data_IF_409750498709
#
_entry.id   IF_409750498709
#
_cell.length_a   1.000
_cell.length_b   1.000
_cell.length_c   1.000
_cell.angle_alpha   90.00
_cell.angle_beta   90.00
_cell.angle_gamma   90.00
#
_symmetry.space_group_name_H-M   'P 1'
#
loop_
_entity.id
_entity.type
_entity.pdbx_description
1 polymer ?
#
# COMPACT_ATOMS: atom_id res chain seq x y z
N UNK A 1 8.09 -37.17 17.88
CA UNK A 1 8.57 -35.89 18.37
C UNK A 1 8.87 -34.59 17.38
N UNK A 2 8.06 -33.73 17.19
CA UNK A 2 8.15 -32.67 16.16
C UNK A 2 9.25 -31.79 16.11
N UNK A 3 9.91 -31.55 15.18
CA UNK A 3 11.06 -30.97 15.03
C UNK A 3 11.00 -29.24 14.77
N UNK A 4 11.54 -28.30 15.72
CA UNK A 4 11.57 -27.08 15.64
C UNK A 4 12.44 -27.00 14.30
N UNK A 5 11.99 -26.03 13.18
CA UNK A 5 13.00 -25.26 11.87
C UNK A 5 12.90 -23.87 12.36
N UNK A 6 14.01 -23.29 12.73
CA UNK A 6 13.70 -21.55 12.75
C UNK A 6 14.73 -21.46 11.35
N UNK A 7 13.12 -20.63 10.40
CA UNK A 7 14.06 -20.34 8.90
C UNK A 7 14.28 -19.15 9.38
N UNK A 8 15.70 -18.82 9.28
CA UNK A 8 16.40 -17.42 9.36
C UNK A 8 17.19 -17.92 7.97
N UNK A 9 16.67 -17.06 7.13
CA UNK A 9 17.43 -17.24 5.30
C UNK A 9 16.58 -16.53 4.70
N UNK A 10 16.91 -15.30 3.90
CA UNK A 10 16.62 -14.97 2.73
C UNK A 10 17.60 -16.35 1.59
N UNK A 11 15.46 -16.80 0.93
CA UNK A 11 15.59 -17.58 -0.68
C UNK A 11 13.57 -17.68 -0.63
N UNK A 12 13.00 -16.57 -1.53
CA UNK A 12 11.89 -16.94 -2.28
C UNK A 12 11.73 -18.81 -2.81
N UNK A 13 11.80 -19.44 -2.38
CA UNK A 13 11.53 -20.95 -2.66
C UNK A 13 10.01 -20.66 -3.03
N UNK A 14 9.65 -21.22 -4.30
CA UNK A 14 8.94 -21.17 -5.55
C UNK A 14 7.51 -21.72 -5.37
N UNK A 15 7.41 -22.90 -4.53
CA UNK A 15 6.11 -23.47 -4.03
C UNK A 15 5.31 -22.97 -3.16
N UNK A 16 5.55 -21.81 -2.58
CA UNK A 16 4.59 -21.42 -1.23
C UNK A 16 4.01 -20.20 -1.92
N UNK A 17 3.88 -20.16 -3.31
CA UNK A 17 3.04 -18.74 -3.67
C UNK A 17 1.03 -19.01 -3.86
N UNK A 18 1.01 -20.09 -3.64
CA UNK A 18 -0.61 -20.62 -3.25
C UNK A 18 -0.95 -20.78 -1.80
N UNK A 19 -0.10 -20.08 -1.12
CA UNK A 19 -0.67 -19.34 0.62
C UNK A 19 -0.85 -18.11 0.83
N UNK A 20 -0.45 -16.89 -0.29
CA UNK A 20 -0.54 -15.96 -0.18
C UNK A 20 -2.14 -15.98 -0.75
N UNK A 21 -2.97 -15.17 0.05
CA UNK A 21 -4.69 -15.15 -0.51
C UNK A 21 -4.09 -13.39 -0.72
N UNK A 22 -3.54 -13.42 -2.27
CA UNK A 22 -3.81 -12.67 -3.19
C UNK A 22 -5.14 -12.42 -3.64
N UNK A 23 -5.77 -11.41 -3.59
CA UNK A 23 -6.96 -10.90 -4.36
C UNK A 23 -7.09 -11.21 -6.20
N UNK A 24 -7.94 -11.92 -6.40
CA UNK A 24 -8.09 -12.98 -7.93
C UNK A 24 -7.95 -11.44 -8.49
N UNK A 25 -7.40 -11.34 -9.93
CA UNK A 25 -7.58 -10.00 -10.80
C UNK A 25 -9.26 -9.63 -11.15
N UNK A 26 -10.26 -10.67 -10.64
CA UNK A 26 -11.41 -10.54 -10.82
C UNK A 26 -12.01 -9.51 -9.24
N UNK A 27 -11.79 -9.67 -8.67
CA UNK A 27 -12.01 -8.99 -7.57
C UNK A 27 -12.19 -7.42 -7.83
N UNK A 28 -11.12 -7.02 -8.53
CA UNK A 28 -11.13 -5.22 -9.03
C UNK A 28 -12.15 -5.23 -9.90
N UNK A 29 -12.81 -4.78 -9.44
CA UNK A 29 -14.08 -3.41 -10.65
C UNK A 29 -13.56 -2.23 -10.81
N UNK A 30 -14.69 -1.75 -11.78
CA UNK A 30 -13.87 -0.59 -12.19
C UNK A 30 -13.75 0.37 -11.15
N UNK A 31 -14.08 0.72 -10.34
CA UNK A 31 -14.22 2.07 -9.09
C UNK A 31 -13.00 1.48 -8.78
N UNK A 32 -12.64 0.15 -8.66
CA UNK A 32 -11.03 0.07 -7.74
C UNK A 32 -9.97 0.35 -8.37
N UNK A 33 -9.78 0.21 -10.23
CA UNK A 33 -9.16 0.53 -10.92
C UNK A 33 -8.40 1.93 -10.89
N UNK A 34 -10.00 2.57 -10.85
CA UNK A 34 -10.08 3.94 -11.06
C UNK A 34 -9.58 4.69 -9.65
N UNK A 35 -9.57 3.97 -8.77
CA UNK A 35 -8.81 4.30 -7.87
C UNK A 35 -7.07 4.46 -7.38
N UNK A 36 -6.87 2.81 -7.81
CA UNK A 36 -5.43 2.15 -7.38
C UNK A 36 -4.56 2.48 -8.86
N UNK A 37 -5.05 2.60 -10.28
CA UNK A 37 -4.18 2.33 -11.07
C UNK A 37 -3.73 3.95 -11.43
N UNK A 38 -4.24 5.50 -11.13
CA UNK A 38 -3.56 6.59 -11.12
C UNK A 38 -2.21 6.59 -9.94
N UNK A 39 -2.61 6.06 -8.77
CA UNK A 39 -1.54 6.47 -7.79
C UNK A 39 -0.54 5.47 -8.27
N UNK A 40 -0.88 4.06 -8.52
CA UNK A 40 0.55 3.56 -9.27
C UNK A 40 1.25 3.81 -9.77
N UNK A 41 0.61 4.69 -10.89
CA UNK A 41 0.88 5.38 -12.23
C UNK A 41 1.83 6.40 -11.82
N UNK A 42 1.40 7.21 -10.83
CA UNK A 42 2.14 8.30 -10.35
C UNK A 42 3.46 7.72 -9.31
N UNK A 43 3.45 6.52 -8.51
CA UNK A 43 4.28 5.91 -8.23
C UNK A 43 5.72 5.31 -9.07
N UNK A 44 4.87 4.75 -9.87
CA UNK A 44 5.95 4.30 -11.24
C UNK A 44 6.69 5.03 -12.44
N UNK A 45 5.84 5.80 -12.76
CA UNK A 45 6.05 6.51 -14.01
C UNK A 45 7.08 7.35 -13.66
N UNK A 46 8.23 7.54 -13.69
CA UNK A 46 9.22 8.13 -12.76
C UNK A 46 10.66 8.60 -13.93
N UNK A 47 10.18 8.21 -14.70
CA UNK A 47 11.34 8.69 -15.76
C UNK A 47 11.17 7.79 -17.66
N UNK A 48 11.70 8.83 -18.44
CA UNK A 48 11.28 8.36 -19.78
C UNK A 48 11.40 7.11 -20.32
N UNK A 49 12.36 6.21 -19.61
CA UNK A 49 12.86 4.67 -19.48
C UNK A 49 11.43 4.37 -19.37
N UNK A 50 9.80 4.33 -18.76
CA UNK A 50 9.24 3.81 -18.14
C UNK A 50 7.87 4.06 -19.34
N UNK A 51 8.35 4.78 -20.21
CA UNK A 51 7.53 5.03 -21.57
C UNK A 51 6.23 4.06 -21.88
N UNK A 52 6.82 2.95 -22.25
CA UNK A 52 6.46 1.63 -22.37
C UNK A 52 5.56 1.32 -21.44
N UNK A 53 5.51 1.14 -19.93
CA UNK A 53 4.97 1.00 -18.82
C UNK A 53 3.54 1.90 -19.06
N UNK A 54 3.85 3.11 -18.91
CA UNK A 54 2.73 4.29 -19.41
C UNK A 54 2.10 3.98 -20.40
N UNK A 55 2.32 4.19 -21.99
CA UNK A 55 1.70 3.67 -22.30
C UNK A 55 0.35 2.30 -22.61
N UNK A 56 1.11 0.89 -22.08
CA UNK A 56 0.72 0.25 -21.27
C UNK A 56 -0.47 0.49 -20.57
N UNK A 57 -0.31 1.14 -19.78
CA UNK A 57 -1.61 1.63 -18.80
C UNK A 57 -2.55 2.41 -19.47
N UNK A 58 -2.33 3.87 -20.37
CA UNK A 58 -3.09 4.21 -21.09
C UNK A 58 -3.93 3.31 -21.87
N UNK A 59 -3.45 2.30 -22.66
CA UNK A 59 -3.81 1.80 -23.80
C UNK A 59 -5.37 1.00 -23.34
N UNK A 60 -5.39 0.38 -22.01
CA UNK A 60 -6.29 0.69 -21.10
C UNK A 60 -7.49 1.24 -20.83
N UNK A 61 -7.39 2.29 -20.35
CA UNK A 61 -7.84 3.43 -20.14
C UNK A 61 -7.05 4.59 -20.24
N UNK A 62 -7.35 5.82 -21.11
CA UNK A 62 -6.84 6.87 -21.08
C UNK A 62 -7.53 7.99 -19.90
N UNK A 63 -7.82 7.24 -19.10
CA UNK A 63 -8.93 8.21 -18.00
C UNK A 63 -7.79 7.88 -16.75
N UNK A 64 -6.57 6.66 -16.94
CA UNK A 64 -6.08 6.61 -15.84
C UNK A 64 -4.93 7.58 -15.23
N UNK A 65 -4.33 8.46 -16.49
CA UNK A 65 -3.41 9.48 -16.16
C UNK A 65 -4.75 11.07 -15.63
N UNK A 66 -4.97 11.11 -14.97
CA UNK A 66 -6.39 12.56 -14.25
C UNK A 66 -5.35 13.91 -14.48
N UNK A 67 -3.69 13.54 -15.24
CA UNK A 67 -3.77 15.13 -14.93
C UNK A 67 -4.27 15.42 -16.28
N UNK A 68 -4.02 17.15 -16.44
CA UNK A 68 -4.43 17.77 -17.97
C UNK A 68 -3.88 17.26 -18.80
N UNK A 69 -4.03 17.45 -20.18
CA UNK A 69 -3.88 17.03 -21.42
C UNK A 69 -2.73 17.34 -21.71
N UNK A 70 -2.37 18.48 -21.42
CA UNK A 70 -0.79 18.62 -21.66
C UNK A 70 0.34 18.79 -20.44
N UNK A 71 -0.02 17.99 -19.93
CA UNK A 71 0.84 17.33 -18.74
C UNK A 71 0.92 15.70 -18.79
N UNK A 72 -0.24 14.94 -19.50
CA UNK A 72 0.15 13.50 -19.95
C UNK A 72 0.95 13.15 -20.70
N UNK A 73 1.72 11.63 -20.28
CA UNK A 73 2.95 10.93 -20.99
C UNK A 73 4.38 11.93 -20.78
N UNK A 74 3.93 12.59 -19.60
CA UNK A 74 5.26 13.03 -19.52
C UNK A 74 5.78 12.41 -17.25
N UNK A 75 6.96 11.90 -17.41
CA UNK A 75 7.14 11.29 -16.26
C UNK A 75 6.89 12.14 -14.69
N UNK A 76 6.34 11.11 -14.05
CA UNK A 76 6.17 12.39 -12.59
C UNK A 76 7.32 12.53 -11.80
N UNK A 77 7.52 13.98 -11.25
CA UNK A 77 8.66 14.12 -10.45
C UNK A 77 8.44 13.73 -8.89
N UNK A 78 9.85 12.45 -9.19
CA UNK A 78 10.24 11.90 -7.79
C UNK A 78 10.38 12.73 -6.55
N UNK A 79 9.23 13.08 -5.83
CA UNK A 79 8.82 13.73 -4.34
C UNK A 79 8.84 12.69 -3.27
N UNK A 80 9.54 12.52 -2.46
CA UNK A 80 9.36 11.56 -1.39
C UNK A 80 8.12 11.80 -0.71
N UNK A 81 7.87 12.99 -0.30
CA UNK A 81 6.52 13.10 0.59
C UNK A 81 5.21 12.89 0.07
N UNK A 82 5.37 13.14 -1.44
CA UNK A 82 3.84 13.26 -2.08
C UNK A 82 4.04 11.04 -2.21
N UNK A 83 5.06 10.64 -2.18
CA UNK A 83 4.91 9.14 -2.15
C UNK A 83 4.43 8.82 -1.10
N UNK A 84 5.05 8.85 0.29
CA UNK A 84 4.40 8.48 1.04
C UNK A 84 2.96 8.76 1.68
N UNK A 85 1.89 9.88 0.99
CA UNK A 85 1.03 9.55 0.58
C UNK A 85 0.16 8.83 0.54
N UNK A 86 0.95 8.64 -1.21
CA UNK A 86 -0.17 7.81 -2.31
C UNK A 86 0.12 6.51 -1.87
N UNK A 87 1.05 6.09 -1.21
CA UNK A 87 1.77 4.63 -0.52
C UNK A 87 -0.06 4.44 0.56
N UNK A 88 0.33 5.41 1.36
CA UNK A 88 -0.29 5.21 2.67
C UNK A 88 -1.97 5.27 2.18
N UNK A 89 -2.62 5.82 1.18
CA UNK A 89 -3.78 5.61 0.67
C UNK A 89 -3.82 4.42 0.08
N UNK A 90 -2.74 3.83 -0.66
CA UNK A 90 -2.95 2.20 -1.41
C UNK A 90 -2.77 0.79 -0.66
N UNK A 91 -2.29 1.83 0.81
CA UNK A 91 -2.18 0.46 2.38
C UNK A 91 -3.25 0.34 2.88
N UNK A 92 -4.22 1.34 2.93
CA UNK A 92 -5.70 1.87 3.44
C UNK A 92 -6.62 1.02 2.65
N UNK A 93 -6.26 1.48 1.37
CA UNK A 93 -7.12 0.70 0.31
C UNK A 93 -7.05 -0.24 0.00
N UNK A 94 -6.32 -1.19 0.10
CA UNK A 94 -6.00 -2.14 -0.27
C UNK A 94 -6.24 -3.43 0.58
N UNK A 95 -5.87 -2.85 2.66
CA UNK A 95 -6.46 -3.60 3.36
C UNK A 95 -8.00 -3.54 3.77
N UNK A 96 -8.48 -2.70 3.37
CA UNK A 96 -10.06 -2.23 3.28
C UNK A 96 -10.75 -3.64 1.89
N UNK A 97 -9.96 -3.48 0.75
CA UNK A 97 -10.22 -4.82 0.27
C UNK A 97 -9.98 -6.25 0.04
N UNK A 98 -8.93 -6.54 1.63
CA UNK A 98 -8.98 -7.34 2.15
C UNK A 98 -9.59 -8.14 3.29
N UNK A 99 -10.85 -7.07 3.51
CA UNK A 99 -11.97 -7.03 4.61
C UNK A 99 -11.26 -7.15 5.92
N UNK A 100 -10.05 -5.93 6.43
CA UNK A 100 -9.69 -5.52 7.28
C UNK A 100 -10.28 -4.68 8.03
N UNK A 101 -10.57 -4.27 9.48
CA UNK A 101 -10.49 -2.89 9.98
C UNK A 101 -9.72 -2.15 10.51
N UNK A 102 -9.96 -1.08 10.78
CA UNK A 102 -9.30 -0.29 11.10
C UNK A 102 -8.23 -0.31 12.10
N UNK A 103 -8.95 -1.19 13.25
CA UNK A 103 -8.30 -1.93 14.54
C UNK A 103 -7.12 -3.07 13.68
N UNK A 104 -7.60 -3.59 13.22
CA UNK A 104 -6.56 -4.93 12.23
C UNK A 104 -5.62 -4.28 11.84
N UNK A 105 -6.10 -3.13 11.16
CA UNK A 105 -4.77 -2.33 10.29
C UNK A 105 -3.62 -1.54 11.31
N UNK A 106 -4.26 -1.23 12.44
CA UNK A 106 -3.42 -0.29 13.32
C UNK A 106 -2.35 -1.23 13.90
N UNK A 107 -3.09 -2.85 14.07
CA UNK A 107 -2.58 -3.94 14.84
C UNK A 107 -1.47 -4.23 14.23
N UNK A 108 -1.62 -4.45 12.57
CA UNK A 108 -0.46 -4.83 11.71
C UNK A 108 0.38 -4.10 11.59
N UNK A 109 0.27 -2.56 11.37
CA UNK A 109 1.21 -1.27 11.61
C UNK A 109 1.74 -1.19 13.05
N UNK A 110 1.61 -1.45 14.01
CA UNK A 110 2.12 -1.49 15.14
C UNK A 110 1.19 -2.09 16.05
N UNK A 111 1.63 -3.56 16.43
CA UNK A 111 1.15 -4.63 17.34
C UNK A 111 1.55 -4.30 18.94
N UNK A 112 2.50 -3.08 19.13
CA UNK A 112 2.99 -3.03 20.65
C UNK A 112 2.34 -1.87 20.93
N UNK A 113 1.65 -0.92 20.20
CA UNK A 113 0.97 -0.02 20.54
C UNK A 113 -0.41 -0.16 21.06
N UNK A 114 -0.66 -1.43 20.27
CA UNK A 114 -2.50 -1.91 20.90
C UNK A 114 -2.05 -3.06 21.76
N UNK A 115 -1.46 -3.80 21.99
CA UNK A 115 -1.20 -4.81 22.83
C UNK A 115 -0.29 -4.63 23.86
N UNK A 116 0.49 -3.68 23.75
CA UNK A 116 1.38 -3.20 24.90
C UNK A 116 2.65 -3.46 24.93
N UNK A 117 3.72 -2.83 25.78
CA UNK A 117 5.46 -3.31 25.52
C UNK A 117 6.02 -4.35 25.39
N UNK A 118 4.96 -5.31 26.53
CA UNK A 118 5.72 -6.78 26.55
C UNK A 118 5.05 -7.85 25.56
N UNK A 119 4.87 -7.35 24.41
CA UNK A 119 3.80 -7.87 23.17
C UNK A 119 5.53 -8.49 22.20
N UNK A 120 5.75 -9.54 22.31
CA UNK A 120 6.63 -10.17 21.88
C UNK A 120 7.09 -9.56 20.34
N UNK A 121 6.30 -9.06 19.31
CA UNK A 121 6.41 -8.96 18.06
C UNK A 121 6.21 -7.63 17.38
N UNK A 122 6.98 -7.34 16.32
CA UNK A 122 6.98 -5.54 16.04
C UNK A 122 6.68 -6.12 14.84
N UNK A 123 6.05 -5.61 13.56
CA UNK A 123 5.92 -5.92 11.89
C UNK A 123 7.10 -4.82 11.34
N UNK A 124 7.24 -3.43 11.65
CA UNK A 124 7.79 -2.65 10.87
C UNK A 124 8.93 -2.20 11.88
N UNK A 125 9.57 -2.59 12.93
CA UNK A 125 10.28 -2.36 13.59
C UNK A 125 11.30 -1.24 13.11
N UNK A 126 11.97 -1.89 12.20
CA UNK A 126 13.11 -0.60 11.43
C UNK A 126 13.00 0.64 11.13
N UNK A 127 12.15 0.39 10.10
CA UNK A 127 11.25 1.84 9.66
C UNK A 127 10.62 2.46 10.73
N UNK A 128 10.16 2.24 11.95
CA UNK A 128 9.56 2.76 12.53
C UNK A 128 10.04 3.14 13.55
N UNK A 129 11.86 2.84 13.76
CA UNK A 129 12.70 3.52 14.46
C UNK A 129 13.51 4.91 13.73
N UNK A 130 13.10 4.44 12.55
CA UNK A 130 14.31 5.14 11.19
C UNK A 130 13.17 6.73 11.22
N UNK A 131 11.70 6.58 11.13
CA UNK A 131 10.66 7.30 11.08
C UNK A 131 10.66 8.17 12.45
N UNK A 132 10.90 8.02 13.64
CA UNK A 132 10.83 8.42 14.76
C UNK A 132 11.89 9.17 14.94
N UNK A 133 13.36 8.91 14.40
CA UNK A 133 14.44 9.66 14.63
C UNK A 133 14.47 10.67 13.84
N UNK A 134 13.90 10.46 12.42
CA UNK A 134 13.39 11.59 11.36
C UNK A 134 12.53 12.53 11.33
N UNK A 135 11.39 12.17 12.05
CA UNK A 135 10.24 13.00 12.01
C UNK A 135 9.59 13.16 13.37
N UNK A 136 10.13 12.22 14.28
CA UNK A 136 9.70 12.68 15.51
C UNK A 136 8.50 11.61 16.19
N UNK A 137 8.13 10.98 14.95
CA UNK A 137 6.93 10.07 15.11
C UNK A 137 6.71 9.29 14.14
N UNK A 138 5.61 7.45 14.09
CA UNK A 138 5.79 7.10 13.55
C UNK A 138 5.09 7.55 12.12
N UNK A 139 5.66 8.19 11.21
CA UNK A 139 4.67 9.08 10.25
C UNK A 139 4.29 7.94 9.44
N UNK A 140 4.44 6.54 8.72
CA UNK A 140 3.90 5.76 8.16
C UNK A 140 2.24 5.68 8.65
N UNK A 141 2.41 5.01 10.20
CA UNK A 141 0.99 4.19 11.17
C UNK A 141 0.35 5.91 10.28
N UNK A 142 0.57 6.88 10.90
CA UNK A 142 -0.16 8.14 11.02
C UNK A 142 -1.07 8.38 9.48
N UNK A 143 -0.03 8.43 8.70
CA UNK A 143 -0.38 9.00 7.30
C UNK A 143 -1.72 7.20 6.74
N UNK A 144 -1.46 5.97 7.18
CA UNK A 144 -1.99 5.09 6.75
C UNK A 144 -3.56 5.18 7.45
N UNK A 145 -3.47 5.08 8.70
CA UNK A 145 -4.42 5.73 9.59
C UNK A 145 -5.35 6.62 9.00
N UNK A 146 -4.94 7.94 8.62
CA UNK A 146 -5.58 9.33 8.15
C UNK A 146 -5.77 8.95 6.88
N UNK A 147 -5.64 7.85 5.92
CA UNK A 147 -5.73 7.96 4.63
C UNK A 147 -7.20 6.79 4.67
N UNK A 148 -6.93 5.83 5.86
CA UNK A 148 -8.06 4.63 6.40
C UNK A 148 -9.29 5.90 6.50
N UNK A 149 -9.23 6.91 7.20
CA UNK A 149 -10.60 7.88 8.19
C UNK A 149 -11.03 8.71 6.62
N UNK A 150 -9.91 8.83 5.84
CA UNK A 150 -10.97 9.83 4.81
C UNK A 150 -11.13 9.10 3.86
N UNK A 151 -10.84 7.81 3.54
CA UNK A 151 -11.04 7.43 2.65
C UNK A 151 -12.12 6.14 2.16
N UNK A 152 -11.32 4.98 3.48
CA UNK A 152 -12.34 3.98 3.82
C UNK A 152 -13.84 4.07 4.65
N UNK A 153 -13.45 4.80 5.73
CA UNK A 153 -14.61 4.46 6.45
C UNK A 153 -15.75 5.75 5.79
N UNK A 154 -15.78 6.66 4.81
CA UNK A 154 -17.33 6.51 3.96
C UNK A 154 -17.16 5.72 3.15
N UNK A 155 -16.32 5.08 2.39
CA UNK A 155 -16.90 3.45 1.65
C UNK A 155 -17.79 2.64 2.22
N UNK A 156 -17.17 1.88 3.73
CA UNK A 156 -17.58 1.50 4.21
C UNK A 156 -19.24 2.06 4.87
N UNK A 157 -19.35 3.02 4.60
CA UNK A 157 -20.37 3.39 5.65
C UNK A 157 -21.27 4.08 4.08
N UNK A 158 -21.37 3.44 2.79
CA UNK A 158 -22.36 3.26 1.51
C UNK A 158 -22.65 2.19 1.96
N UNK A 159 -21.98 1.18 1.73
CA UNK A 159 -22.17 -0.36 1.98
C UNK A 159 -23.20 -0.51 2.83
N UNK A 160 -23.29 -0.26 3.84
CA UNK A 160 -24.71 -0.30 5.24
C UNK A 160 -25.41 0.14 5.07
#
# INVERSE_FOLDING_TARGET
MVVRTKIAGTNFSFPYMDQIPALPPSRFGEDELDFIVPRVLELVYTSNSLVGFYTDVISVSASFDKRPQGKRGQPFVYDLNRRSILRSELDAYIAYLWGLNRDQLRYILDPVEVMGPDYPTETFRGLRESEKREFGEYRTQRLVLEAWDRIVEPLRRRQS
#
